data_IF_513640210758
#
_entry.id   IF_513640210758
#
_cell.length_a   1.000
_cell.length_b   1.000
_cell.length_c   1.000
_cell.angle_alpha   90.00
_cell.angle_beta   90.00
_cell.angle_gamma   90.00
#
_symmetry.space_group_name_H-M   'P 1'
#
loop_
_entity.id
_entity.type
_entity.pdbx_description
1 polymer ?
#
# COMPACT_ATOMS: atom_id res chain seq x y z
N UNK A 1 2.31 -35.91 34.12
CA UNK A 1 1.33 -37.63 33.52
C UNK A 1 0.04 -36.31 33.61
N UNK A 2 -0.91 -36.47 32.41
CA UNK A 2 -2.21 -36.53 32.83
C UNK A 2 -3.34 -35.00 33.25
N UNK A 3 -3.55 -34.38 32.67
CA UNK A 3 -4.88 -34.44 31.14
C UNK A 3 -6.18 -34.88 32.24
N UNK A 4 -6.99 -33.64 32.56
CA UNK A 4 -8.22 -33.28 31.51
C UNK A 4 -9.87 -32.49 32.71
N UNK A 5 -9.95 -31.98 31.07
CA UNK A 5 -11.70 -31.28 31.60
C UNK A 5 -12.11 -30.54 32.80
N UNK A 6 -12.80 -29.68 32.97
CA UNK A 6 -14.04 -29.18 32.90
C UNK A 6 -14.49 -28.03 33.44
N UNK A 7 -15.04 -27.07 32.71
CA UNK A 7 -15.65 -25.58 32.90
C UNK A 7 -16.33 -25.50 31.92
N UNK A 8 -17.84 -26.25 32.00
CA UNK A 8 -18.86 -25.79 31.22
C UNK A 8 -19.44 -24.73 32.51
N UNK A 9 -19.71 -23.68 31.83
CA UNK A 9 -21.03 -22.84 32.04
C UNK A 9 -21.02 -21.52 32.95
N UNK A 10 -21.16 -20.79 32.89
CA UNK A 10 -21.82 -19.35 33.30
C UNK A 10 -22.54 -18.38 32.70
N UNK A 11 -24.20 -18.62 32.43
CA UNK A 11 -24.87 -17.23 32.13
C UNK A 11 -24.79 -16.96 30.74
N UNK A 12 -25.40 -17.47 29.89
CA UNK A 12 -26.81 -16.72 29.40
C UNK A 12 -27.48 -16.36 29.98
N UNK A 13 -27.73 -14.86 30.40
CA UNK A 13 -28.97 -14.48 30.64
C UNK A 13 -30.12 -14.06 30.09
N UNK A 14 -31.12 -14.49 29.77
CA UNK A 14 -32.17 -14.29 29.09
C UNK A 14 -32.39 -13.15 29.71
N UNK A 15 -32.81 -11.72 29.29
CA UNK A 15 -33.94 -10.88 29.49
C UNK A 15 -33.98 -10.40 27.63
N UNK A 16 -34.79 -11.09 27.22
CA UNK A 16 -35.79 -10.64 25.63
C UNK A 16 -36.76 -9.85 26.52
N UNK A 17 -36.55 -8.66 26.64
CA UNK A 17 -38.09 -7.90 26.35
C UNK A 17 -37.63 -6.43 24.91
N UNK A 18 -38.78 -7.13 24.76
CA UNK A 18 -39.31 -6.36 23.25
C UNK A 18 -39.35 -4.99 23.24
N UNK A 19 -37.84 -4.56 22.30
CA UNK A 19 -37.96 -3.13 22.32
C UNK A 19 -37.18 -3.23 20.85
N UNK A 20 -38.24 -2.41 19.84
CA UNK A 20 -38.45 -1.95 18.73
C UNK A 20 -37.48 -0.67 18.74
N UNK A 21 -37.04 -0.67 18.25
CA UNK A 21 -35.90 0.72 18.62
C UNK A 21 -36.27 1.33 17.16
N UNK A 22 -37.93 1.89 16.80
CA UNK A 22 -38.41 2.79 16.20
C UNK A 22 -37.07 3.73 15.96
N UNK A 23 -37.02 4.16 14.87
CA UNK A 23 -36.24 5.45 14.24
C UNK A 23 -37.31 6.51 14.66
N UNK A 24 -36.31 7.36 15.29
CA UNK A 24 -36.88 8.54 15.46
C UNK A 24 -36.03 9.53 15.19
N UNK A 25 -36.24 10.63 14.44
CA UNK A 25 -35.29 11.61 14.11
C UNK A 25 -34.94 12.28 15.58
N UNK A 26 -33.89 12.30 16.06
CA UNK A 26 -33.43 13.09 16.88
C UNK A 26 -32.19 14.27 16.12
N UNK A 27 -32.32 15.05 16.05
CA UNK A 27 -31.32 15.92 16.19
C UNK A 27 -30.77 16.62 17.43
N UNK A 28 -29.70 16.09 18.41
CA UNK A 28 -29.26 16.48 19.26
C UNK A 28 -29.16 18.29 19.38
N UNK A 29 -29.46 19.20 19.90
CA UNK A 29 -29.36 20.19 20.34
C UNK A 29 -28.15 19.89 21.20
N UNK A 30 -26.65 20.46 21.12
CA UNK A 30 -26.04 21.02 21.74
C UNK A 30 -25.31 19.93 22.72
N UNK A 31 -23.80 19.10 22.04
CA UNK A 31 -22.35 18.69 22.25
C UNK A 31 -22.35 17.87 21.17
N UNK A 32 -20.82 18.39 20.10
CA UNK A 32 -20.48 18.22 19.62
C UNK A 32 -20.83 16.05 19.30
N UNK A 33 -21.72 15.52 18.77
CA UNK A 33 -22.25 14.16 18.34
C UNK A 33 -21.44 13.95 17.31
N UNK A 34 -19.88 13.53 17.29
CA UNK A 34 -19.08 13.41 16.40
C UNK A 34 -19.63 12.18 15.23
N UNK A 35 -19.29 12.50 14.28
CA UNK A 35 -20.44 11.63 12.58
C UNK A 35 -19.36 10.22 12.93
N UNK A 36 -19.74 9.09 12.79
CA UNK A 36 -19.29 8.13 12.88
C UNK A 36 -18.48 7.87 11.34
N UNK A 37 -17.49 7.03 11.35
CA UNK A 37 -16.89 7.15 9.55
C UNK A 37 -17.59 6.26 9.22
N UNK A 38 -18.33 5.27 9.47
CA UNK A 38 -18.82 4.20 8.90
C UNK A 38 -19.84 3.16 10.25
N UNK A 39 -19.86 1.99 9.23
CA UNK A 39 -20.69 0.85 10.36
C UNK A 39 -19.70 -0.16 10.06
N UNK A 40 -19.42 -1.11 11.34
CA UNK A 40 -19.17 -2.32 10.80
C UNK A 40 -20.45 -2.98 11.06
N UNK A 41 -21.19 -4.24 10.22
CA UNK A 41 -22.57 -4.71 10.46
C UNK A 41 -21.95 -6.37 10.31
N UNK A 42 -22.74 -7.01 11.12
CA UNK A 42 -22.64 -8.46 11.01
C UNK A 42 -24.06 -9.11 10.59
N UNK A 43 -24.38 -9.86 10.03
CA UNK A 43 -25.05 -10.73 9.98
C UNK A 43 -25.78 -11.62 10.64
N UNK A 44 -27.28 -11.98 11.00
CA UNK A 44 -27.65 -12.68 12.13
C UNK A 44 -27.61 -13.94 12.20
N UNK A 45 -27.58 -14.52 10.90
CA UNK A 45 -27.86 -15.88 10.51
C UNK A 45 -26.33 -16.72 11.20
N UNK A 46 -26.88 -17.61 11.70
CA UNK A 46 -25.60 -18.33 12.14
C UNK A 46 -24.89 -19.11 10.98
N UNK A 47 -25.71 -19.56 10.16
CA UNK A 47 -24.94 -19.84 8.72
C UNK A 47 -24.28 -19.02 7.85
N UNK A 48 -24.67 -17.73 8.04
CA UNK A 48 -23.91 -16.60 7.17
C UNK A 48 -22.63 -16.12 7.77
N UNK A 49 -23.06 -15.48 9.08
CA UNK A 49 -22.07 -14.29 9.77
C UNK A 49 -21.19 -13.51 9.44
N UNK A 50 -21.61 -13.11 7.99
CA UNK A 50 -20.94 -12.29 7.20
C UNK A 50 -20.87 -10.83 8.08
N UNK A 51 -19.15 -10.30 8.13
CA UNK A 51 -19.12 -9.18 8.49
C UNK A 51 -18.71 -8.57 7.62
N UNK A 52 -19.09 -7.28 7.40
CA UNK A 52 -18.45 -5.97 6.49
C UNK A 52 -18.87 -4.62 6.62
N UNK A 53 -18.11 -3.93 5.91
CA UNK A 53 -17.99 -2.22 6.39
C UNK A 53 -19.58 -1.85 5.12
N UNK A 54 -20.13 -0.70 5.81
CA UNK A 54 -21.11 -0.15 5.43
C UNK A 54 -20.76 1.81 5.67
N UNK A 55 -20.96 2.43 4.58
CA UNK A 55 -20.92 3.55 4.47
C UNK A 55 -21.86 4.21 5.63
N UNK A 56 -21.73 5.49 6.29
CA UNK A 56 -22.27 6.23 7.67
C UNK A 56 -23.64 6.46 7.18
N UNK A 57 -24.10 6.62 5.20
CA UNK A 57 -25.21 6.88 5.09
C UNK A 57 -25.98 5.50 4.00
N UNK A 58 -25.55 4.76 4.16
CA UNK A 58 -26.17 3.56 3.40
C UNK A 58 -26.72 2.47 4.69
N UNK A 59 -28.56 2.92 4.59
CA UNK A 59 -29.44 2.26 5.16
C UNK A 59 -29.18 1.02 4.30
N UNK A 60 -28.49 -0.08 3.54
CA UNK A 60 -28.85 -1.17 3.26
C UNK A 60 -27.84 -2.00 3.44
N UNK A 61 -26.94 -1.27 5.15
CA UNK A 61 -26.53 -1.77 5.16
C UNK A 61 -26.90 -2.93 7.04
N UNK A 62 -28.43 -2.80 6.99
CA UNK A 62 -29.03 -3.34 7.98
C UNK A 62 -29.57 -4.57 7.63
N UNK A 63 -29.36 -5.11 6.13
CA UNK A 63 -29.75 -6.40 5.57
C UNK A 63 -28.16 -6.76 4.66
N UNK A 64 -28.25 -8.31 5.05
CA UNK A 64 -27.17 -9.01 4.85
C UNK A 64 -27.40 -8.63 2.89
N UNK A 65 -26.22 -8.68 2.41
CA UNK A 65 -25.74 -9.10 1.13
C UNK A 65 -25.47 -10.33 -0.09
N UNK A 66 -25.32 -11.03 0.95
CA UNK A 66 -24.63 -12.22 0.57
C UNK A 66 -26.19 -13.22 0.83
N UNK A 67 -27.02 -13.44 1.64
CA UNK A 67 -28.32 -14.02 2.14
C UNK A 67 -29.48 -13.40 2.31
N UNK A 68 -29.49 -11.71 2.32
CA UNK A 68 -30.84 -11.08 2.90
C UNK A 68 -31.38 -10.98 4.25
N UNK A 69 -30.65 -11.50 5.59
CA UNK A 69 -31.15 -11.40 6.77
C UNK A 69 -30.54 -10.51 7.44
N UNK A 70 -31.30 -10.07 8.25
CA UNK A 70 -30.98 -8.83 9.02
C UNK A 70 -29.47 -8.88 9.71
N UNK A 71 -29.47 -7.58 10.13
CA UNK A 71 -27.79 -7.46 10.37
C UNK A 71 -27.44 -6.49 11.98
N UNK A 72 -26.11 -6.66 12.46
CA UNK A 72 -26.00 -6.17 13.79
C UNK A 72 -25.09 -5.29 13.69
N UNK A 73 -25.34 -3.60 13.86
CA UNK A 73 -24.01 -2.80 13.14
C UNK A 73 -23.96 -2.13 14.19
N UNK A 74 -22.49 -2.11 14.52
CA UNK A 74 -21.59 -1.10 15.48
C UNK A 74 -21.01 0.11 14.48
N UNK A 75 -21.27 1.51 15.21
CA UNK A 75 -20.56 2.52 14.42
C UNK A 75 -19.13 2.60 14.38
N UNK A 76 -18.04 2.80 13.42
CA UNK A 76 -16.97 3.28 13.02
C UNK A 76 -16.40 4.35 13.62
N UNK A 77 -15.35 4.22 15.11
CA UNK A 77 -14.96 5.35 15.39
C UNK A 77 -14.63 6.56 14.27
N UNK A 78 -14.97 7.90 14.38
CA UNK A 78 -14.39 8.88 13.38
C UNK A 78 -12.92 8.41 12.89
N UNK A 79 -12.58 9.16 11.60
CA UNK A 79 -11.21 8.94 11.55
C UNK A 79 -10.58 10.16 12.08
N UNK A 80 -9.95 9.92 13.36
CA UNK A 80 -9.13 11.02 14.29
C UNK A 80 -7.76 11.23 12.85
N UNK A 81 -7.57 12.51 12.49
CA UNK A 81 -6.25 13.01 11.73
C UNK A 81 -6.58 13.06 10.64
N UNK A 82 -7.76 13.11 9.73
CA UNK A 82 -7.71 13.58 8.51
C UNK A 82 -6.35 15.35 8.39
N UNK A 83 -6.95 15.51 9.69
CA UNK A 83 -5.57 16.87 9.33
C UNK A 83 -4.38 16.49 10.46
N UNK A 84 -3.29 15.74 8.85
CA UNK A 84 -1.92 16.18 9.51
C UNK A 84 -1.29 15.32 10.82
N UNK A 85 -1.76 14.63 11.37
CA UNK A 85 -0.96 13.98 12.09
C UNK A 85 0.30 13.02 11.25
N UNK A 86 1.20 13.37 10.35
CA UNK A 86 1.96 12.43 9.83
C UNK A 86 3.21 11.78 10.80
N UNK A 87 2.79 10.61 11.14
CA UNK A 87 4.04 9.85 11.75
C UNK A 87 5.26 10.45 10.96
N UNK A 88 5.88 11.33 11.11
CA UNK A 88 6.90 11.38 10.77
C UNK A 88 8.38 10.37 11.09
N UNK A 89 8.11 9.03 11.34
CA UNK A 89 9.49 8.24 11.62
C UNK A 89 10.62 9.07 10.95
N UNK A 90 11.87 8.86 11.53
CA UNK A 90 13.14 9.85 11.64
C UNK A 90 13.69 9.12 10.17
N UNK A 91 13.84 9.87 9.15
CA UNK A 91 14.81 9.02 7.84
C UNK A 91 16.22 8.66 8.13
N UNK A 92 16.50 7.40 8.70
CA UNK A 92 17.43 6.77 8.79
C UNK A 92 18.53 6.44 7.29
N UNK A 93 17.74 6.45 6.15
CA UNK A 93 18.42 5.66 4.74
C UNK A 93 18.67 6.81 3.87
N UNK A 94 19.44 6.46 3.33
CA UNK A 94 19.35 7.37 1.53
C UNK A 94 18.70 8.28 1.46
N UNK A 95 18.63 9.62 0.23
CA UNK A 95 18.19 9.69 -0.46
C UNK A 95 17.87 8.86 -1.21
N UNK A 96 16.85 8.88 -2.03
CA UNK A 96 16.52 7.80 -3.19
C UNK A 96 15.64 8.17 -4.24
N UNK A 97 15.90 8.33 -5.41
CA UNK A 97 15.16 8.14 -6.60
C UNK A 97 14.53 6.80 -7.22
N UNK A 98 13.49 6.89 -8.07
CA UNK A 98 13.60 5.39 -8.68
C UNK A 98 13.37 5.77 -10.34
N UNK A 99 13.74 4.58 -10.76
CA UNK A 99 14.00 4.58 -12.15
C UNK A 99 13.10 3.31 -12.39
N UNK A 100 12.07 3.52 -13.21
CA UNK A 100 10.90 2.70 -13.81
C UNK A 100 11.35 2.72 -15.27
N UNK A 101 11.65 1.22 -15.63
CA UNK A 101 12.29 0.98 -16.70
C UNK A 101 10.93 -0.22 -17.19
N UNK A 102 10.26 0.62 -18.49
CA UNK A 102 9.46 -0.28 -19.41
C UNK A 102 8.17 -0.58 -18.60
N UNK A 103 7.82 -0.23 -17.37
CA UNK A 103 6.47 -0.69 -16.74
C UNK A 103 5.60 -0.41 -17.70
N UNK A 104 4.49 -1.41 -17.77
CA UNK A 104 3.09 -0.75 -18.95
C UNK A 104 2.08 -0.25 -18.01
N UNK A 105 1.85 -0.98 -17.21
CA UNK A 105 0.55 -1.28 -16.33
C UNK A 105 0.94 0.58 -16.20
N UNK A 106 -0.67 1.13 -16.47
CA UNK A 106 -0.46 2.33 -15.62
C UNK A 106 -1.14 1.92 -14.20
N UNK A 107 -1.67 1.30 -13.53
CA UNK A 107 -1.70 0.95 -11.92
C UNK A 107 -0.76 0.73 -11.22
N UNK A 108 0.46 -0.03 -12.07
CA UNK A 108 1.56 -0.20 -11.10
C UNK A 108 2.40 1.31 -11.13
N UNK A 109 2.28 2.14 -12.09
CA UNK A 109 3.36 3.03 -11.98
C UNK A 109 2.42 4.39 -11.23
N UNK A 110 1.26 4.31 -11.13
CA UNK A 110 0.40 4.82 -9.99
C UNK A 110 0.32 4.37 -8.66
N UNK A 111 0.57 3.51 -8.41
CA UNK A 111 0.97 2.57 -7.18
C UNK A 111 2.04 2.84 -6.95
N UNK A 112 3.47 2.91 -7.46
CA UNK A 112 4.72 3.41 -7.52
C UNK A 112 4.60 5.23 -6.88
N UNK A 113 3.96 5.96 -7.80
CA UNK A 113 4.11 7.17 -7.40
C UNK A 113 3.55 7.53 -6.16
N UNK A 114 2.20 6.75 -6.00
CA UNK A 114 1.70 7.52 -4.50
C UNK A 114 3.00 6.56 -3.43
N UNK A 115 3.42 5.50 -3.34
CA UNK A 115 4.52 5.16 -2.50
C UNK A 115 5.95 5.87 -2.36
N UNK A 116 5.78 6.50 -3.57
CA UNK A 116 7.00 7.34 -3.66
C UNK A 116 6.30 8.71 -3.03
N UNK A 117 5.50 9.18 -3.56
CA UNK A 117 5.10 10.39 -2.08
C UNK A 117 5.39 9.60 -0.48
N UNK A 118 4.28 8.52 -0.62
CA UNK A 118 4.80 8.58 1.46
C UNK A 118 5.84 7.76 1.98
N UNK A 119 7.40 7.33 0.80
CA UNK A 119 8.33 7.75 1.43
C UNK A 119 8.95 8.79 1.22
N UNK A 120 8.79 9.74 0.83
CA UNK A 120 9.28 11.19 0.71
C UNK A 120 10.70 10.55 -0.65
N UNK A 121 10.10 9.77 -1.41
CA UNK A 121 11.23 9.68 -2.59
C UNK A 121 11.50 11.41 -3.39
N UNK A 122 12.73 11.66 -3.34
CA UNK A 122 13.23 12.47 -4.47
C UNK A 122 12.86 12.80 -5.73
N UNK A 123 12.80 12.02 -6.63
CA UNK A 123 12.17 12.31 -8.34
C UNK A 123 12.08 10.37 -8.75
N UNK A 124 11.12 10.05 -9.40
CA UNK A 124 10.51 9.33 -10.01
C UNK A 124 10.83 9.64 -11.81
N UNK A 125 12.06 8.58 -12.47
CA UNK A 125 12.47 8.61 -13.88
C UNK A 125 11.51 7.89 -14.38
N UNK A 126 10.86 8.40 -15.19
CA UNK A 126 9.89 7.19 -15.87
C UNK A 126 10.40 7.26 -17.42
N UNK A 127 11.02 5.44 -17.56
CA UNK A 127 11.60 5.08 -19.00
C UNK A 127 10.66 4.31 -19.70
N UNK A 128 11.16 4.81 -21.20
CA UNK A 128 10.82 3.92 -22.42
C UNK A 128 9.30 4.13 -22.55
N UNK A 129 8.80 2.81 -22.29
CA UNK A 129 6.96 2.81 -22.55
C UNK A 129 6.03 3.22 -21.47
N UNK A 130 6.65 3.68 -20.13
CA UNK A 130 6.14 3.77 -19.07
C UNK A 130 4.62 4.95 -19.06
N UNK A 131 3.60 4.37 -18.84
CA UNK A 131 2.54 5.42 -18.89
C UNK A 131 3.04 6.78 -17.90
N UNK A 132 2.26 7.90 -18.99
CA UNK A 132 3.10 8.84 -17.88
C UNK A 132 1.85 9.34 -17.08
N UNK A 133 2.29 10.69 -15.94
CA UNK A 133 1.22 10.79 -15.31
C UNK A 133 -0.22 11.32 -15.83
N UNK A 134 0.04 12.05 -17.07
CA UNK A 134 -1.24 12.46 -17.65
C UNK A 134 -2.02 11.92 -18.31
N UNK A 135 -1.83 10.21 -18.61
CA UNK A 135 -2.72 9.07 -18.64
C UNK A 135 -3.68 9.28 -17.51
N UNK A 136 -5.04 9.33 -17.87
CA UNK A 136 -6.25 9.82 -16.68
C UNK A 136 -5.99 8.07 -15.71
N UNK A 137 -5.44 6.86 -16.37
CA UNK A 137 -5.81 5.87 -15.31
C UNK A 137 -4.38 5.66 -14.25
N UNK A 138 -3.20 6.20 -14.64
CA UNK A 138 -2.30 6.86 -13.75
C UNK A 138 -3.09 7.41 -12.78
N UNK A 139 -3.51 9.02 -12.48
CA UNK A 139 -4.11 9.72 -11.60
C UNK A 139 -4.84 8.92 -10.75
N UNK A 140 -6.30 7.87 -11.54
CA UNK A 140 -7.02 7.20 -10.92
C UNK A 140 -6.39 6.14 -9.77
N UNK A 141 -4.77 5.57 -9.75
CA UNK A 141 -4.29 4.96 -8.66
C UNK A 141 -3.00 5.79 -8.09
N UNK A 142 -2.56 6.74 -8.83
CA UNK A 142 -1.65 8.07 -7.83
C UNK A 142 -2.26 8.58 -7.08
N UNK A 143 -3.72 8.63 -6.83
CA UNK A 143 -4.46 10.07 -6.19
C UNK A 143 -3.99 11.00 -6.10
N UNK A 144 -3.41 11.53 -6.64
CA UNK A 144 -2.89 13.08 -6.27
C UNK A 144 -1.37 13.10 -6.06
N UNK A 145 -0.69 11.92 -5.81
CA UNK A 145 0.46 11.55 -5.92
C UNK A 145 1.28 12.17 -6.99
N UNK A 146 1.13 12.46 -8.53
CA UNK A 146 1.47 12.88 -9.70
C UNK A 146 1.84 13.93 -9.58
N UNK A 147 0.59 15.30 -9.00
CA UNK A 147 0.85 16.38 -8.64
C UNK A 147 1.97 16.93 -7.68
N UNK A 148 2.49 15.84 -6.82
CA UNK A 148 3.05 16.17 -5.49
C UNK A 148 4.67 15.73 -5.42
N UNK A 149 4.83 14.20 -6.32
CA UNK A 149 6.06 13.37 -6.53
C UNK A 149 7.12 14.60 -7.70
N UNK A 150 8.05 14.87 -7.37
CA UNK A 150 8.74 15.39 -8.85
C UNK A 150 9.10 14.06 -9.84
N UNK A 151 9.06 13.95 -10.80
CA UNK A 151 9.25 13.04 -11.91
C UNK A 151 9.32 13.45 -12.96
N UNK A 152 9.71 13.16 -14.18
CA UNK A 152 10.62 13.34 -15.44
C UNK A 152 10.93 11.94 -16.46
N UNK A 153 10.26 12.21 -17.93
CA UNK A 153 9.94 11.05 -18.67
C UNK A 153 11.51 11.39 -19.74
N UNK A 154 12.13 10.09 -19.55
CA UNK A 154 12.86 9.73 -20.40
C UNK A 154 12.99 8.66 -21.76
N UNK A 155 12.98 9.47 -23.03
CA UNK A 155 12.71 7.51 -23.81
C UNK A 155 13.84 6.65 -23.43
N UNK A 156 15.00 6.89 -22.92
CA UNK A 156 15.94 5.83 -23.22
C UNK A 156 16.67 5.39 -21.61
N UNK A 157 16.10 4.86 -20.85
CA UNK A 157 16.82 4.46 -19.24
C UNK A 157 18.06 4.39 -19.58
N UNK A 158 18.78 3.80 -20.50
CA UNK A 158 20.40 3.40 -19.95
C UNK A 158 20.60 5.15 -19.86
N UNK A 159 20.52 5.67 -21.09
CA UNK A 159 21.28 7.17 -20.85
C UNK A 159 20.67 8.03 -20.08
N UNK A 160 19.44 8.39 -19.45
CA UNK A 160 19.17 8.59 -18.04
C UNK A 160 19.92 8.25 -17.11
N UNK A 161 19.86 6.84 -16.78
CA UNK A 161 20.38 6.18 -15.84
C UNK A 161 22.43 6.43 -15.80
N UNK A 162 23.05 6.65 -16.93
CA UNK A 162 24.62 7.18 -17.26
C UNK A 162 24.14 8.82 -16.48
N UNK A 163 23.28 9.52 -16.78
CA UNK A 163 23.50 11.16 -16.35
C UNK A 163 23.34 10.88 -14.79
N UNK A 164 22.03 9.62 -14.52
CA UNK A 164 22.34 9.95 -12.55
C UNK A 164 23.69 9.49 -12.16
N UNK A 165 24.52 8.77 -12.55
CA UNK A 165 25.51 7.93 -12.43
C UNK A 165 26.85 9.04 -12.23
N UNK A 166 26.61 10.13 -13.59
CA UNK A 166 27.50 11.18 -13.76
C UNK A 166 27.38 12.23 -12.35
N UNK A 167 26.01 12.13 -12.23
CA UNK A 167 25.52 12.80 -11.22
C UNK A 167 26.15 12.92 -10.01
N UNK A 168 26.51 11.42 -9.62
CA UNK A 168 26.95 10.80 -8.02
C UNK A 168 26.15 10.07 -7.53
N UNK A 169 24.79 9.52 -8.70
CA UNK A 169 24.03 8.62 -7.83
C UNK A 169 24.58 7.09 -7.91
N UNK A 170 24.01 6.05 -6.98
CA UNK A 170 24.45 4.95 -7.39
C UNK A 170 23.30 4.32 -7.42
N UNK A 171 23.32 3.25 -8.70
CA UNK A 171 22.50 2.72 -9.40
C UNK A 171 22.27 1.54 -8.50
N UNK A 172 21.06 1.11 -8.24
CA UNK A 172 20.57 -0.45 -7.68
C UNK A 172 19.71 -1.03 -8.83
N UNK A 173 19.99 -1.80 -9.01
CA UNK A 173 18.22 -3.05 -9.19
C UNK A 173 17.84 -3.75 -8.59
N UNK A 174 16.22 -3.56 -8.99
CA UNK A 174 15.61 -4.59 -8.05
C UNK A 174 15.38 -5.72 -9.25
N UNK A 175 16.08 -6.20 -9.22
CA UNK A 175 16.03 -8.12 -10.32
C UNK A 175 16.31 -9.22 -9.52
N UNK A 176 16.11 -10.04 -10.11
CA UNK A 176 16.72 -11.67 -9.50
C UNK A 176 17.67 -12.20 -10.53
N UNK A 177 18.51 -13.02 -10.31
CA UNK A 177 19.48 -13.36 -11.00
C UNK A 177 20.71 -14.03 -9.91
N UNK A 178 21.93 -14.52 -10.68
CA UNK A 178 22.74 -15.40 -10.15
C UNK A 178 23.77 -14.40 -9.28
N UNK A 179 24.05 -13.17 -10.27
CA UNK A 179 24.48 -11.77 -9.87
C UNK A 179 23.62 -11.32 -8.33
N UNK A 180 22.47 -11.47 -8.17
CA UNK A 180 22.12 -10.57 -7.27
C UNK A 180 21.92 -10.77 -6.16
N UNK A 181 21.61 -10.04 -4.85
CA UNK A 181 21.86 -10.58 -3.53
C UNK A 181 20.66 -10.21 -2.77
N UNK A 182 20.40 -10.92 -1.65
CA UNK A 182 19.14 -10.45 -0.94
C UNK A 182 18.92 -8.63 -0.18
N UNK A 183 18.53 -7.84 -0.90
CA UNK A 183 17.90 -6.21 -0.03
C UNK A 183 18.52 -6.28 1.27
N UNK A 184 18.27 -7.28 1.90
CA UNK A 184 17.85 -7.63 3.67
C UNK A 184 19.78 -7.91 4.21
N UNK A 185 20.11 -7.84 3.29
CA UNK A 185 21.45 -8.35 3.71
C UNK A 185 22.56 -7.03 3.78
N UNK A 186 21.97 -6.15 3.13
CA UNK A 186 22.73 -4.34 2.40
C UNK A 186 22.26 -3.33 3.73
N UNK A 187 23.03 -2.99 4.17
CA UNK A 187 23.24 -1.73 5.16
C UNK A 187 23.11 -0.42 4.21
N UNK A 188 21.53 -0.03 4.48
CA UNK A 188 21.23 1.22 3.37
C UNK A 188 22.17 2.37 3.19
N UNK A 189 22.55 2.79 4.73
CA UNK A 189 23.69 3.68 4.94
C UNK A 189 25.15 3.90 4.67
N UNK A 190 24.94 2.51 3.60
CA UNK A 190 26.15 2.61 3.06
C UNK A 190 26.11 3.29 1.62
N UNK A 191 24.98 4.36 1.36
CA UNK A 191 25.13 5.06 0.11
C UNK A 191 24.45 6.45 0.81
N UNK A 192 25.05 7.54 0.20
CA UNK A 192 24.15 8.89 0.81
C UNK A 192 22.94 9.11 -0.37
N UNK A 193 23.04 8.82 -1.53
CA UNK A 193 22.35 8.66 -2.53
C UNK A 193 22.02 7.68 -3.58
N UNK A 194 20.39 6.73 -3.89
CA UNK A 194 20.43 5.62 -4.58
C UNK A 194 19.61 5.72 -5.67
N UNK A 195 19.91 5.43 -6.88
CA UNK A 195 18.72 5.12 -7.64
C UNK A 195 18.16 3.83 -7.63
N UNK A 196 16.92 3.64 -7.16
CA UNK A 196 16.47 2.19 -7.30
C UNK A 196 15.77 1.95 -8.76
N UNK A 197 16.21 1.14 -9.58
CA UNK A 197 15.94 0.75 -10.80
C UNK A 197 14.52 -0.18 -10.69
N UNK A 198 13.76 -0.43 -10.83
CA UNK A 198 12.75 -1.21 -11.20
C UNK A 198 11.97 -1.64 -12.50
N UNK A 199 12.60 -2.73 -13.21
CA UNK A 199 11.46 -3.20 -14.21
C UNK A 199 10.55 -3.55 -14.96
N UNK A 200 10.45 -4.15 -16.02
CA UNK A 200 9.03 -4.39 -16.92
C UNK A 200 8.89 -5.31 -15.83
N UNK A 201 6.70 -5.45 -15.84
CA UNK A 201 6.43 -7.07 -15.33
C UNK A 201 6.70 -8.18 -16.02
N UNK A 202 7.14 -7.91 -17.43
CA UNK A 202 7.29 -9.01 -18.50
C UNK A 202 8.83 -9.55 -18.10
N UNK A 203 9.56 -8.62 -19.17
CA UNK A 203 11.16 -8.80 -19.27
C UNK A 203 12.11 -8.39 -18.24
N UNK A 204 11.68 -7.95 -17.12
CA UNK A 204 12.85 -7.47 -15.55
C UNK A 204 12.97 -6.13 -16.30
N UNK A 205 14.39 -6.21 -15.69
CA UNK A 205 14.98 -4.84 -15.54
C UNK A 205 16.01 -4.63 -17.16
N UNK A 206 16.18 -3.78 -17.94
CA UNK A 206 16.96 -3.76 -19.09
C UNK A 206 18.76 -4.57 -18.64
N UNK A 207 19.40 -5.38 -19.25
CA UNK A 207 20.67 -5.72 -19.00
C UNK A 207 21.33 -4.94 -19.00
N UNK A 208 21.57 -3.52 -20.03
CA UNK A 208 22.29 -2.58 -20.16
C UNK A 208 22.35 -2.11 -18.61
N UNK A 209 21.16 -1.48 -18.32
CA UNK A 209 20.90 -1.12 -16.50
C UNK A 209 21.36 -2.09 -15.70
N UNK A 210 21.26 -3.26 -16.06
CA UNK A 210 22.07 -4.04 -14.73
C UNK A 210 23.46 -4.12 -15.08
N UNK A 211 24.06 -4.25 -16.09
CA UNK A 211 25.45 -3.92 -16.32
C UNK A 211 26.14 -2.48 -15.76
N UNK A 212 25.42 -1.35 -15.13
CA UNK A 212 25.64 -0.03 -15.05
C UNK A 212 25.55 0.13 -13.57
N UNK A 213 24.84 -0.94 -12.69
CA UNK A 213 23.99 -1.11 -11.42
C UNK A 213 25.35 -1.59 -10.41
N UNK A 214 25.67 -1.12 -9.53
CA UNK A 214 26.98 -0.81 -8.79
C UNK A 214 25.77 -2.17 -7.94
N UNK A 215 24.94 -2.29 -7.66
CA UNK A 215 24.23 -3.20 -6.97
C UNK A 215 23.13 -4.28 -7.82
N UNK A 216 22.97 -5.13 -7.91
CA UNK A 216 21.36 -6.07 -7.94
C UNK A 216 21.22 -6.48 -6.65
N UNK A 217 19.77 -6.12 -6.77
CA UNK A 217 19.52 -6.73 -4.85
C UNK A 217 18.15 -7.43 -5.65
N UNK A 218 18.09 -8.14 -4.66
CA UNK A 218 16.37 -8.88 -4.96
C UNK A 218 15.75 -9.06 -3.70
N UNK A 219 14.40 -9.38 -3.54
CA UNK A 219 13.94 -9.90 -2.59
C UNK A 219 13.46 -11.08 -2.42
N UNK A 220 14.11 -12.13 -0.81
CA UNK A 220 14.26 -13.53 -1.44
C UNK A 220 12.74 -13.91 -1.15
N UNK A 221 12.22 -14.95 -2.15
CA UNK A 221 10.96 -15.49 -2.56
C UNK A 221 11.22 -17.11 -2.02
N UNK A 222 10.84 -17.59 -0.91
CA UNK A 222 10.70 -19.11 0.06
C UNK A 222 9.89 -20.11 -0.72
N UNK A 223 8.43 -19.04 -1.31
CA UNK A 223 7.30 -19.68 -1.99
C UNK A 223 7.42 -20.17 -3.09
N UNK A 224 6.35 -20.50 -4.36
CA UNK A 224 6.24 -21.51 -5.49
C UNK A 224 6.66 -20.06 -5.97
N UNK A 225 5.96 -19.18 -6.15
CA UNK A 225 6.58 -18.23 -7.13
C UNK A 225 7.68 -17.50 -7.04
N UNK A 226 8.12 -16.75 -8.37
CA UNK A 226 9.62 -16.10 -8.56
C UNK A 226 9.68 -15.25 -8.44
N UNK A 227 8.70 -14.36 -8.31
CA UNK A 227 8.70 -12.54 -8.52
C UNK A 227 7.52 -12.86 -7.99
N UNK A 228 7.51 -10.97 -7.22
CA UNK A 228 5.94 -9.85 -6.96
C UNK A 228 5.89 -9.14 -7.84
N UNK A 229 4.43 -9.01 -7.46
CA UNK A 229 4.22 -7.39 -8.27
C UNK A 229 5.41 -6.86 -8.21
N UNK A 230 5.68 -6.10 -8.89
CA UNK A 230 6.27 -4.78 -9.36
C UNK A 230 6.22 -3.60 -8.86
N UNK A 231 4.76 -3.02 -8.40
CA UNK A 231 4.38 -2.10 -7.20
C UNK A 231 5.17 -2.69 -6.06
N UNK A 232 4.49 -3.45 -6.13
CA UNK A 232 4.83 -4.16 -4.01
C UNK A 232 6.38 -4.50 -4.10
N UNK A 233 7.30 -5.13 -4.67
CA UNK A 233 8.65 -5.30 -5.26
C UNK A 233 9.08 -4.12 -4.89
N UNK A 234 9.18 -3.27 -5.40
CA UNK A 234 9.27 -1.37 -5.62
C UNK A 234 8.81 -0.69 -4.15
N UNK A 235 7.95 -0.91 -3.45
CA UNK A 235 7.30 -0.36 -2.65
C UNK A 235 8.42 -1.27 -1.38
N UNK A 236 8.64 -2.39 -1.49
CA UNK A 236 9.23 -3.03 -0.29
C UNK A 236 10.59 -2.57 -0.48
N UNK A 237 11.44 -2.31 -1.73
CA UNK A 237 12.27 -1.52 -1.85
C UNK A 237 12.96 -0.41 -1.57
N UNK A 238 12.08 0.82 -1.63
CA UNK A 238 11.85 2.19 -1.23
C UNK A 238 11.61 2.42 0.72
N UNK A 239 10.82 1.42 1.20
CA UNK A 239 10.51 1.40 2.13
C UNK A 239 11.99 1.28 3.09
N UNK A 240 12.24 -0.08 2.63
CA UNK A 240 13.55 -0.75 3.06
C UNK A 240 15.07 0.28 2.78
N UNK A 241 15.05 0.92 1.51
CA UNK A 241 16.39 1.83 1.54
C UNK A 241 16.06 3.13 2.67
N UNK A 242 14.75 3.38 2.75
CA UNK A 242 14.25 4.93 3.46
C UNK A 242 14.37 4.90 4.91
N UNK A 243 14.15 3.47 5.14
CA UNK A 243 13.98 3.54 6.85
C UNK A 243 14.57 2.53 7.37
N UNK A 244 15.28 1.46 6.87
CA UNK A 244 17.01 0.56 7.47
C UNK A 244 17.68 1.38 7.52
#
# INVERSE_FOLDING_TARGET
MAYLSSFVGLLWDRHLSAGVYRCANARPAGRFAVTPAGWICECVNPACLLRFPAAWEDERRLICPVCGDPTVCIPLPPKEGEEGSVHQAPVTGPTVSLLLDNIRSSYNVGSLLRTAEGAGIAHVHLCGICPKPDHPRVAKTGLGAEEIVPWSYHPNARLAAHALIADGWRLWSLETGARAEPIFHIRAQEADQVVLVVGSEVTGVDPALLDLSERIVCLPMDGAKRSLNVASAGAIGIYWLRYS
#
